data_IF_211147272366
#
_entry.id   IF_211147272366
#
_cell.length_a   1.000
_cell.length_b   1.000
_cell.length_c   1.000
_cell.angle_alpha   90.00
_cell.angle_beta   90.00
_cell.angle_gamma   90.00
#
_symmetry.space_group_name_H-M   'P 1'
#
loop_
_entity.id
_entity.type
_entity.pdbx_description
1 polymer ?
#
# COMPACT_ATOMS: atom_id res chain seq x y z
N UNK A 1 -23.45 6.05 -8.97
CA UNK A 1 -24.77 6.30 -8.50
C UNK A 1 -25.20 7.42 -8.40
N UNK A 2 -25.39 7.94 -9.82
CA UNK A 2 -26.40 9.35 -9.70
C UNK A 2 -27.60 9.71 -9.38
N UNK A 3 -28.42 8.23 -9.73
CA UNK A 3 -29.90 7.82 -10.00
C UNK A 3 -30.12 7.28 -8.29
N UNK A 4 -29.32 7.24 -7.25
CA UNK A 4 -29.39 6.35 -6.18
C UNK A 4 -28.35 7.31 -4.95
N UNK A 5 -27.86 8.24 -4.61
CA UNK A 5 -27.52 9.14 -3.84
C UNK A 5 -27.96 8.12 -2.70
N UNK A 6 -28.72 8.14 -2.36
CA UNK A 6 -29.04 7.02 -0.95
C UNK A 6 -28.14 5.85 -0.64
N UNK A 7 -27.35 5.42 -1.43
CA UNK A 7 -26.54 4.24 -1.27
C UNK A 7 -25.01 4.56 -0.02
N UNK A 8 -24.86 5.85 -0.67
CA UNK A 8 -23.28 6.38 0.18
C UNK A 8 -24.51 6.64 1.67
N UNK A 9 -25.39 6.72 1.83
CA UNK A 9 -25.58 6.90 3.53
C UNK A 9 -26.25 5.67 4.07
N UNK A 10 -25.62 4.15 3.70
CA UNK A 10 -26.30 3.38 4.24
C UNK A 10 -25.24 2.64 5.00
N UNK A 11 -25.72 2.01 5.97
CA UNK A 11 -24.79 1.25 6.90
C UNK A 11 -23.94 0.40 6.27
N UNK A 12 -24.39 -0.15 5.32
CA UNK A 12 -23.71 -0.82 4.33
C UNK A 12 -21.89 -0.03 3.64
N UNK A 13 -22.35 0.98 3.30
CA UNK A 13 -21.57 1.83 2.52
C UNK A 13 -20.51 2.61 3.63
N UNK A 14 -21.10 3.19 5.02
CA UNK A 14 -20.52 3.41 6.08
C UNK A 14 -19.11 2.69 6.36
N UNK A 15 -19.54 0.70 6.78
CA UNK A 15 -18.80 -0.42 6.48
C UNK A 15 -18.09 0.09 5.56
N UNK A 16 -18.46 -0.24 4.71
CA UNK A 16 -17.40 -0.99 3.54
C UNK A 16 -16.37 -0.09 3.26
N UNK A 17 -16.69 1.80 3.18
CA UNK A 17 -15.31 3.07 2.91
C UNK A 17 -14.51 2.86 4.22
N UNK A 18 -14.62 2.52 5.34
CA UNK A 18 -13.88 2.43 6.25
C UNK A 18 -13.14 0.92 6.80
N UNK A 19 -13.67 0.16 6.49
CA UNK A 19 -12.73 -1.03 6.28
C UNK A 19 -11.70 -1.09 5.28
N UNK A 20 -11.91 -0.62 4.12
CA UNK A 20 -11.39 -0.63 2.84
C UNK A 20 -10.89 0.67 2.40
N UNK A 21 -10.63 1.63 3.05
CA UNK A 21 -10.39 2.96 2.75
C UNK A 21 -11.04 3.73 1.32
N UNK A 22 -12.01 2.97 1.00
CA UNK A 22 -12.82 3.25 -0.49
C UNK A 22 -13.29 4.90 -0.08
N UNK A 23 -13.04 5.75 -1.54
CA UNK A 23 -13.65 7.34 -1.99
C UNK A 23 -14.79 6.95 -2.38
N UNK A 24 -15.71 7.82 -2.87
CA UNK A 24 -16.70 7.60 -3.68
C UNK A 24 -16.58 7.97 -4.96
N UNK A 25 -15.08 7.79 -5.15
CA UNK A 25 -14.54 8.48 -6.96
C UNK A 25 -13.31 7.04 -6.82
N UNK A 26 -13.24 6.18 -5.72
CA UNK A 26 -12.74 5.07 -6.56
C UNK A 26 -12.67 3.99 -7.36
N UNK A 27 -12.39 3.52 -7.89
CA UNK A 27 -12.58 2.18 -9.34
C UNK A 27 -13.94 1.45 -8.80
N UNK A 28 -14.96 1.98 -9.50
CA UNK A 28 -15.79 0.46 -9.43
C UNK A 28 -15.55 -0.61 -9.90
N UNK A 29 -14.73 -0.80 -10.59
CA UNK A 29 -13.95 -2.02 -11.03
C UNK A 29 -13.58 -2.82 -9.87
N UNK A 30 -12.92 -2.05 -8.86
CA UNK A 30 -12.25 -2.66 -7.72
C UNK A 30 -13.36 -2.96 -6.68
N UNK A 31 -14.11 -2.44 -6.57
CA UNK A 31 -15.53 -2.61 -5.77
C UNK A 31 -16.02 -3.67 -6.10
N UNK A 32 -16.32 -3.90 -7.48
CA UNK A 32 -16.62 -5.25 -7.98
C UNK A 32 -16.21 -6.30 -7.93
N UNK A 33 -14.71 -6.24 -8.26
CA UNK A 33 -14.09 -7.56 -7.45
C UNK A 33 -14.16 -7.93 -6.06
N UNK A 34 -14.10 -6.99 -5.27
CA UNK A 34 -14.51 -6.98 -3.88
C UNK A 34 -15.30 -7.82 -3.64
N UNK A 35 -16.66 -7.64 -4.19
CA UNK A 35 -17.99 -7.98 -3.96
C UNK A 35 -18.12 -9.12 -4.51
N UNK A 36 -17.42 -9.71 -5.83
CA UNK A 36 -17.10 -11.12 -6.10
C UNK A 36 -16.14 -11.94 -5.23
N UNK A 37 -15.09 -11.26 -4.86
CA UNK A 37 -14.13 -11.87 -4.47
C UNK A 37 -14.24 -12.17 -2.77
N UNK A 38 -14.66 -11.41 -2.08
CA UNK A 38 -14.93 -11.67 -0.74
C UNK A 38 -16.52 -11.53 -0.02
N UNK A 39 -17.51 -12.29 -1.17
CA UNK A 39 -18.76 -12.39 -0.82
C UNK A 39 -19.49 -13.15 0.00
N UNK A 40 -18.41 -14.21 0.98
CA UNK A 40 -18.71 -14.83 2.04
C UNK A 40 -18.22 -13.93 3.18
N UNK A 41 -17.85 -12.68 2.91
CA UNK A 41 -17.23 -11.36 3.89
C UNK A 41 -18.59 -10.80 4.05
N UNK A 42 -19.30 -10.83 3.04
CA UNK A 42 -20.29 -9.62 3.01
C UNK A 42 -21.47 -9.91 4.22
N UNK A 43 -22.08 -10.96 4.49
CA UNK A 43 -22.66 -11.07 5.49
C UNK A 43 -22.18 -10.97 6.86
N UNK A 44 -20.83 -10.69 7.12
CA UNK A 44 -19.71 -10.66 8.54
C UNK A 44 -19.53 -8.98 8.45
N UNK A 45 -19.47 -8.28 7.33
CA UNK A 45 -19.24 -7.43 7.47
C UNK A 45 -18.99 -5.78 8.77
N UNK A 46 -20.08 -6.12 9.17
CA UNK A 46 -19.97 -6.07 10.41
C UNK A 46 -19.75 -6.09 11.89
N UNK A 47 -19.26 -7.07 11.91
CA UNK A 47 -18.43 -8.15 12.42
C UNK A 47 -16.90 -8.02 12.47
N UNK A 48 -16.78 -8.27 11.08
CA UNK A 48 -15.55 -8.91 10.90
C UNK A 48 -14.80 -9.81 11.15
N UNK A 49 -15.42 -10.65 11.53
CA UNK A 49 -15.08 -11.94 12.23
C UNK A 49 -14.63 -12.76 11.23
N UNK A 50 -14.40 -12.55 9.99
CA UNK A 50 -13.62 -13.25 8.84
C UNK A 50 -12.20 -13.00 9.03
N UNK A 51 -12.02 -11.25 9.74
CA UNK A 51 -10.87 -11.25 9.92
C UNK A 51 -9.57 -12.36 10.39
N UNK A 52 -8.63 -12.30 9.97
CA UNK A 52 -7.29 -13.19 10.31
C UNK A 52 -6.64 -11.92 10.75
N UNK A 53 -5.91 -12.13 11.84
CA UNK A 53 -4.80 -11.64 12.10
C UNK A 53 -3.29 -12.04 12.85
N UNK A 54 -2.04 -11.46 12.55
CA UNK A 54 -0.90 -11.71 12.76
C UNK A 54 -0.56 -11.55 14.10
N UNK A 55 0.08 -11.95 15.12
CA UNK A 55 0.48 -12.00 16.49
C UNK A 55 1.19 -9.98 16.68
N UNK A 56 2.00 -9.97 16.45
CA UNK A 56 2.32 -8.69 15.89
C UNK A 56 2.09 -7.80 14.81
N UNK A 57 2.31 -6.96 14.17
CA UNK A 57 2.50 -6.19 13.28
C UNK A 57 2.95 -7.06 11.70
N UNK A 58 2.44 -6.63 10.76
CA UNK A 58 2.95 -7.63 10.04
C UNK A 58 4.14 -7.83 9.62
N UNK A 59 5.37 -6.47 9.53
CA UNK A 59 6.36 -6.46 9.45
C UNK A 59 7.30 -7.53 10.39
N UNK A 60 6.83 -7.79 11.70
CA UNK A 60 7.74 -8.39 12.76
C UNK A 60 7.02 -10.11 12.05
N UNK A 61 5.82 -9.55 11.77
CA UNK A 61 5.09 -11.04 12.25
C UNK A 61 5.40 -12.09 10.37
N UNK A 62 5.57 -11.47 9.24
CA UNK A 62 5.63 -12.00 8.15
C UNK A 62 7.00 -11.50 7.48
N UNK A 63 7.50 -10.28 7.37
CA UNK A 63 8.83 -9.64 6.49
C UNK A 63 10.15 -10.27 7.26
N UNK A 64 10.11 -10.07 8.75
CA UNK A 64 11.43 -10.29 9.26
C UNK A 64 11.45 -11.85 9.49
N UNK A 65 10.32 -12.97 9.43
CA UNK A 65 10.55 -14.28 9.50
C UNK A 65 10.76 -14.29 7.78
N UNK A 66 10.34 -14.11 6.60
CA UNK A 66 10.60 -14.10 5.07
C UNK A 66 11.63 -13.45 4.84
N UNK A 67 12.41 -12.45 5.30
CA UNK A 67 13.72 -11.82 5.29
C UNK A 67 14.82 -12.93 6.03
N UNK A 68 15.04 -13.29 7.05
CA UNK A 68 15.41 -14.74 7.43
C UNK A 68 15.40 -15.52 6.74
N UNK A 69 14.42 -16.70 6.63
CA UNK A 69 14.40 -17.36 5.33
C UNK A 69 14.99 -17.12 4.32
N UNK A 70 15.11 -15.99 3.56
CA UNK A 70 15.85 -15.88 2.55
C UNK A 70 17.18 -15.50 2.59
N UNK A 71 17.63 -14.98 3.42
CA UNK A 71 19.05 -14.98 4.48
C UNK A 71 19.85 -16.15 4.35
N UNK A 72 18.85 -17.14 4.67
CA UNK A 72 19.75 -18.66 5.29
C UNK A 72 20.35 -19.37 4.04
N UNK A 73 19.49 -18.58 2.58
CA UNK A 73 19.68 -19.45 1.61
C UNK A 73 20.67 -18.35 1.17
N UNK A 74 21.25 -17.37 1.31
CA UNK A 74 22.48 -16.34 0.77
C UNK A 74 21.95 -15.87 -0.01
N UNK A 75 20.44 -15.32 -0.18
CA UNK A 75 19.76 -14.28 -0.97
C UNK A 75 20.24 -12.61 -0.67
N UNK A 76 21.05 -11.99 -1.89
CA UNK A 76 21.53 -10.54 -1.51
C UNK A 76 20.78 -9.87 -1.26
N UNK A 77 20.56 -8.47 -0.42
CA UNK A 77 19.97 -7.40 0.03
C UNK A 77 20.50 -6.39 -0.18
N UNK A 78 20.55 -5.59 -1.66
CA UNK A 78 20.74 -4.26 -1.63
C UNK A 78 20.65 -3.15 -1.12
N UNK A 79 20.51 -2.34 0.00
CA UNK A 79 19.26 -1.44 0.59
C UNK A 79 20.30 -0.44 0.63
N UNK A 80 19.55 0.66 0.53
CA UNK A 80 19.60 2.22 0.65
C UNK A 80 20.48 2.21 -1.01
N UNK A 81 19.66 1.81 -2.02
CA UNK A 81 20.39 1.65 -3.28
C UNK A 81 18.91 1.75 -3.83
N UNK A 82 18.69 2.56 -5.02
CA UNK A 82 17.48 3.07 -5.81
C UNK A 82 17.94 2.76 -7.29
N UNK A 83 16.44 2.06 -7.83
CA UNK A 83 17.11 1.75 -8.96
C UNK A 83 16.09 2.82 -9.54
N UNK A 84 17.04 3.68 -10.73
CA UNK A 84 16.98 5.11 -11.27
C UNK A 84 16.07 4.88 -12.70
N UNK A 85 16.56 3.83 -13.25
CA UNK A 85 15.99 3.12 -14.50
C UNK A 85 16.04 2.22 -14.88
N UNK A 86 15.35 1.70 -16.22
CA UNK A 86 16.01 0.34 -17.02
C UNK A 86 15.78 0.65 -18.36
N UNK A 87 17.09 -0.15 -18.47
CA UNK A 87 17.05 -0.39 -20.54
C UNK A 87 16.52 -1.73 -20.99
N UNK A 88 15.91 -1.70 -22.17
CA UNK A 88 14.96 -2.55 -22.98
C UNK A 88 15.64 -2.78 -23.96
N UNK A 89 15.72 -3.96 -24.77
CA UNK A 89 16.07 -4.79 -25.43
C UNK A 89 15.20 -3.87 -26.90
N UNK A 90 16.02 -3.28 -27.82
CA UNK A 90 15.19 -2.73 -29.24
C UNK A 90 14.11 -4.15 -29.34
N UNK A 91 12.87 -3.90 -30.00
CA UNK A 91 11.73 -4.88 -31.01
C UNK A 91 10.64 -4.17 -30.16
N UNK A 92 9.75 -5.45 -30.53
CA UNK A 92 8.34 -5.43 -29.63
C UNK A 92 8.09 -5.87 -27.90
N UNK A 93 9.17 -6.75 -28.30
CA UNK A 93 9.13 -7.58 -27.03
C UNK A 93 9.61 -7.28 -25.42
N UNK A 94 9.11 -7.35 -24.17
CA UNK A 94 9.56 -6.94 -22.96
C UNK A 94 10.85 -7.69 -22.22
N UNK A 95 12.06 -7.14 -22.79
CA UNK A 95 13.08 -7.80 -22.31
C UNK A 95 13.93 -7.04 -21.56
N UNK A 96 14.36 -6.85 -20.42
CA UNK A 96 14.97 -5.96 -19.44
C UNK A 96 16.60 -6.12 -19.87
N UNK A 97 17.37 -5.28 -20.40
CA UNK A 97 19.39 -5.46 -20.07
C UNK A 97 20.02 -5.00 -19.31
N UNK A 98 19.42 -3.99 -18.67
CA UNK A 98 20.61 -3.41 -17.97
C UNK A 98 19.49 -2.48 -16.96
N UNK A 99 19.63 -2.57 -15.25
CA UNK A 99 19.47 -1.95 -13.83
C UNK A 99 20.50 -0.60 -13.68
N UNK A 100 19.69 0.50 -13.83
CA UNK A 100 20.25 1.57 -13.34
C UNK A 100 20.18 2.05 -11.72
N UNK A 101 21.31 1.77 -10.78
CA UNK A 101 20.91 2.35 -9.64
C UNK A 101 22.02 3.65 -8.78
N UNK A 102 21.61 4.22 -8.33
CA UNK A 102 21.81 5.12 -7.28
C UNK A 102 22.46 4.35 -5.99
N UNK A 103 23.13 4.76 -5.59
CA UNK A 103 23.29 4.66 -3.73
C UNK A 103 24.16 5.20 -3.08
N UNK A 104 24.87 5.54 -2.10
CA UNK A 104 26.30 6.26 -1.41
C UNK A 104 27.18 6.51 -2.44
N UNK A 105 27.39 5.79 -2.82
CA UNK A 105 28.92 5.39 -3.93
C UNK A 105 28.80 5.90 -5.13
N UNK A 106 27.13 6.17 -5.43
CA UNK A 106 26.95 6.96 -7.08
C UNK A 106 26.02 5.94 -7.71
N UNK A 107 26.20 6.62 -8.95
CA UNK A 107 25.37 5.61 -10.16
C UNK A 107 25.99 4.45 -10.76
N UNK A 108 25.57 3.47 -10.53
CA UNK A 108 26.01 2.14 -11.36
C UNK A 108 24.92 1.19 -11.94
N UNK A 109 25.21 0.68 -12.32
CA UNK A 109 24.73 -0.32 -13.51
C UNK A 109 24.63 -2.05 -13.67
N UNK A 110 24.07 -2.58 -13.14
CA UNK A 110 23.44 -3.89 -13.62
C UNK A 110 23.10 -4.31 -14.97
N UNK A 111 24.01 -5.12 -15.61
CA UNK A 111 23.66 -5.69 -16.73
C UNK A 111 23.45 -6.90 -16.89
N UNK A 112 22.04 -7.87 -17.21
CA UNK A 112 21.72 -8.60 -17.28
C UNK A 112 21.70 -9.30 -18.31
N UNK A 113 21.88 -10.65 -18.14
CA UNK A 113 21.91 -11.54 -18.75
C UNK A 113 21.35 -12.42 -19.49
N UNK A 114 21.40 -12.93 -20.69
CA UNK A 114 20.29 -14.08 -21.76
C UNK A 114 20.09 -15.41 -20.11
N UNK A 115 18.49 -15.01 -19.33
CA UNK A 115 18.21 -15.93 -18.66
C UNK A 115 18.01 -15.56 -17.35
N UNK A 116 18.88 -14.33 -17.03
CA UNK A 116 18.45 -13.45 -15.97
C UNK A 116 16.90 -13.10 -15.65
N UNK A 117 16.49 -12.53 -14.41
CA UNK A 117 14.59 -12.50 -14.20
C UNK A 117 15.09 -11.20 -13.96
N UNK A 118 13.99 -9.92 -14.37
CA UNK A 118 13.94 -8.97 -13.76
C UNK A 118 12.59 -8.96 -13.14
N UNK A 119 12.40 -8.53 -11.68
CA UNK A 119 10.73 -8.36 -11.40
C UNK A 119 10.77 -7.05 -10.54
N UNK A 120 9.79 -6.29 -11.05
CA UNK A 120 9.76 -4.92 -10.80
C UNK A 120 8.44 -4.70 -9.79
N UNK A 121 8.51 -4.62 -9.01
CA UNK A 121 7.13 -3.86 -8.16
C UNK A 121 6.83 -2.50 -8.48
N UNK A 122 5.94 -2.41 -9.50
CA UNK A 122 5.78 -0.77 -10.14
C UNK A 122 5.14 -0.24 -8.95
N UNK A 123 5.70 0.98 -8.84
CA UNK A 123 5.39 1.70 -7.57
C UNK A 123 4.67 1.15 -6.19
N UNK A 124 4.80 1.84 -5.41
CA UNK A 124 4.26 1.93 -3.84
C UNK A 124 3.07 3.06 -3.32
N UNK A 125 2.16 2.22 -2.33
CA UNK A 125 0.91 3.33 -1.71
C UNK A 125 1.38 4.01 -0.58
N UNK A 126 2.33 3.77 -0.22
CA UNK A 126 3.85 4.50 1.01
C UNK A 126 4.76 5.82 0.11
N UNK A 127 5.08 5.43 -0.97
CA UNK A 127 5.89 6.31 -1.10
C UNK A 127 5.48 7.79 -0.74
N UNK A 128 6.55 8.27 -0.49
CA UNK A 128 5.92 10.18 0.01
C UNK A 128 5.24 10.38 1.16
N UNK A 129 4.97 9.26 1.81
CA UNK A 129 5.07 9.38 3.78
C UNK A 129 5.40 9.84 4.49
N UNK A 130 5.15 10.73 4.47
CA UNK A 130 5.77 11.68 6.01
C UNK A 130 5.47 11.74 7.07
N UNK A 131 6.26 11.51 8.13
CA UNK A 131 6.05 11.17 10.11
C UNK A 131 6.19 12.95 10.54
N UNK A 132 4.91 13.33 10.65
CA UNK A 132 4.99 13.86 12.20
C UNK A 132 5.13 13.36 13.35
N UNK A 133 4.92 14.10 14.61
CA UNK A 133 4.74 13.90 15.73
C UNK A 133 3.47 14.51 16.79
N UNK A 134 3.59 14.36 17.84
CA UNK A 134 3.07 14.68 19.03
C UNK A 134 2.63 16.21 18.90
N UNK A 135 3.56 17.17 18.36
CA UNK A 135 3.92 18.68 18.39
C UNK A 135 3.72 19.14 17.24
N UNK A 136 4.46 18.11 16.12
CA UNK A 136 4.86 18.85 14.56
C UNK A 136 3.69 17.82 14.27
N UNK A 137 3.08 18.18 12.60
CA UNK A 137 2.51 18.22 11.28
C UNK A 137 3.11 17.07 10.53
N UNK A 138 3.35 16.35 10.20
CA UNK A 138 3.38 15.46 8.91
C UNK A 138 4.13 16.54 7.94
N UNK A 139 4.57 16.77 6.89
CA UNK A 139 4.73 17.63 5.76
C UNK A 139 3.94 16.75 5.05
N UNK A 140 3.39 17.54 3.69
CA UNK A 140 2.90 17.41 2.55
C UNK A 140 3.56 17.72 1.32
N UNK A 141 4.06 16.51 1.00
CA UNK A 141 5.48 16.63 -0.03
C UNK A 141 4.81 15.41 -1.41
N UNK A 142 3.50 15.61 -2.01
CA UNK A 142 3.35 14.36 -2.69
C UNK A 142 3.96 14.20 -4.44
N UNK A 143 5.41 14.87 -4.66
CA UNK A 143 5.69 15.31 -5.79
C UNK A 143 6.93 14.93 -5.56
N UNK A 144 7.32 13.61 -4.87
CA UNK A 144 8.46 12.73 -5.00
C UNK A 144 8.07 11.07 -4.89
N UNK A 145 6.97 10.86 -5.48
CA UNK A 145 7.10 9.11 -5.37
C UNK A 145 7.91 8.65 -6.15
N UNK A 146 8.65 7.98 -5.78
CA UNK A 146 10.11 7.64 -6.70
C UNK A 146 10.14 6.09 -7.40
N UNK A 147 9.26 5.28 -6.53
CA UNK A 147 8.68 4.29 -7.40
C UNK A 147 7.73 4.79 -8.50
N UNK A 148 7.02 5.59 -8.23
CA UNK A 148 6.14 5.99 -9.27
C UNK A 148 6.82 6.40 -10.67
N UNK A 149 7.94 7.39 -10.46
CA UNK A 149 8.65 7.88 -11.59
C UNK A 149 9.46 6.95 -11.83
N UNK A 150 10.25 5.86 -11.31
CA UNK A 150 10.78 4.75 -12.30
C UNK A 150 9.38 4.26 -13.21
N UNK A 151 8.37 3.71 -12.39
CA UNK A 151 7.22 3.04 -13.68
C UNK A 151 6.34 4.01 -14.98
N UNK A 152 6.45 5.27 -14.27
CA UNK A 152 6.57 6.55 -15.99
C UNK A 152 8.20 6.12 -16.61
N UNK A 153 9.32 6.23 -16.25
CA UNK A 153 9.98 6.43 -17.13
C UNK A 153 9.80 5.10 -17.69
N UNK A 154 9.95 3.88 -17.34
CA UNK A 154 9.92 2.64 -18.36
C UNK A 154 8.63 2.54 -19.04
N UNK A 155 7.19 2.41 -18.87
CA UNK A 155 6.60 3.03 -19.50
C UNK A 155 6.46 4.00 -20.55
N UNK A 156 7.14 4.76 -20.46
CA UNK A 156 7.42 5.57 -21.42
C UNK A 156 8.81 5.02 -22.45
N UNK A 157 9.35 4.41 -22.27
CA UNK A 157 10.32 3.32 -22.87
C UNK A 157 9.82 2.44 -23.77
N UNK A 158 8.39 1.46 -23.29
CA UNK A 158 8.37 -0.12 -23.63
C UNK A 158 6.68 0.14 -23.27
N UNK A 159 6.08 0.11 -24.51
CA UNK A 159 4.69 0.10 -24.86
C UNK A 159 4.29 -1.25 -23.36
N UNK A 160 3.04 -1.40 -23.21
CA UNK A 160 2.46 -2.94 -22.01
C UNK A 160 2.84 -2.91 -20.77
N UNK A 161 3.55 -2.10 -20.54
CA UNK A 161 4.04 -1.59 -18.73
C UNK A 161 3.01 -0.90 -18.17
N UNK A 162 1.92 -0.42 -18.79
CA UNK A 162 0.69 0.21 -18.08
C UNK A 162 0.74 1.64 -17.84
N UNK A 163 -0.42 2.30 -17.22
CA UNK A 163 0.04 3.75 -16.68
C UNK A 163 -0.24 3.83 -15.11
N UNK A 164 0.83 5.09 -14.96
CA UNK A 164 0.77 5.20 -13.81
C UNK A 164 -0.30 6.32 -12.91
N UNK A 165 -0.49 7.05 -14.18
CA UNK A 165 -0.77 8.68 -14.14
C UNK A 165 -2.13 8.78 -13.33
N UNK A 166 -2.99 7.30 -13.87
CA UNK A 166 -4.13 7.73 -12.68
C UNK A 166 -4.09 7.43 -10.96
N UNK A 167 -2.89 6.83 -10.77
CA UNK A 167 -2.55 6.63 -9.44
C UNK A 167 -1.52 7.51 -8.26
N UNK A 168 -1.06 8.04 -9.17
CA UNK A 168 -0.10 8.83 -8.89
C UNK A 168 -0.44 10.26 -9.05
N UNK A 169 -0.98 11.08 -10.19
CA UNK A 169 -1.30 12.23 -10.84
C UNK A 169 -2.16 12.95 -9.68
N UNK A 170 -3.27 12.24 -8.67
CA UNK A 170 -4.21 12.80 -8.22
C UNK A 170 -3.57 12.59 -6.44
N UNK A 171 -3.07 13.08 -5.95
CA UNK A 171 -2.43 12.51 -4.65
C UNK A 171 -3.46 13.02 -3.67
N UNK A 172 -4.75 14.41 -3.76
CA UNK A 172 -5.66 14.83 -3.04
C UNK A 172 -6.88 13.81 -3.32
N UNK A 173 -7.05 12.99 -4.34
CA UNK A 173 -7.63 11.51 -4.13
C UNK A 173 -7.35 10.76 -3.72
N UNK A 174 -6.38 10.46 -3.55
CA UNK A 174 -4.97 8.94 -2.84
C UNK A 174 -5.04 9.13 -1.40
N UNK A 175 -4.74 10.68 -0.90
CA UNK A 175 -4.24 10.16 0.37
C UNK A 175 -5.35 10.26 1.26
N UNK A 176 -4.49 9.72 2.39
CA UNK A 176 -5.33 9.77 4.09
C UNK A 176 -4.20 9.94 5.24
N UNK A 177 -4.79 9.95 6.37
CA UNK A 177 -3.48 10.22 7.63
C UNK A 177 -3.66 9.21 8.54
N UNK A 178 -2.71 8.54 8.93
CA UNK A 178 -2.71 7.93 10.03
C UNK A 178 -1.90 8.29 11.19
N UNK A 179 -1.93 7.86 12.11
CA UNK A 179 -1.57 8.20 13.67
C UNK A 179 -1.55 6.84 14.27
N UNK A 180 -0.33 6.40 14.94
CA UNK A 180 0.11 5.56 15.67
C UNK A 180 0.18 6.06 17.58
N UNK A 181 -0.95 5.86 18.16
CA UNK A 181 -0.54 6.11 20.09
C UNK A 181 0.21 5.49 20.77
N UNK A 182 1.10 5.71 21.65
CA UNK A 182 1.81 5.03 22.20
C UNK A 182 1.54 5.60 23.76
N UNK A 183 1.17 5.17 24.49
CA UNK A 183 0.90 5.35 26.06
C UNK A 183 1.43 5.11 26.96
N UNK A 184 2.15 5.49 28.13
CA UNK A 184 2.08 4.85 29.17
C UNK A 184 1.03 4.46 30.04
N UNK A 185 1.04 3.06 30.28
CA UNK A 185 -0.20 2.42 30.94
C UNK A 185 -1.22 1.69 29.62
N UNK A 186 -2.56 1.67 30.59
CA UNK A 186 -3.72 1.13 29.88
C UNK A 186 -4.67 2.01 29.99
N UNK A 187 -4.48 3.17 30.51
CA UNK A 187 -5.74 3.96 31.06
C UNK A 187 -6.86 3.90 29.53
N UNK A 188 -6.10 4.16 28.51
CA UNK A 188 -6.52 5.37 27.14
C UNK A 188 -7.60 3.56 27.18
N UNK A 189 -6.83 2.67 26.76
CA UNK A 189 -7.10 1.42 26.26
C UNK A 189 -8.13 0.80 26.88
N UNK A 190 -8.43 1.07 28.22
CA UNK A 190 -9.81 0.59 29.18
C UNK A 190 -10.81 1.23 29.01
N UNK A 191 -10.83 3.51 28.75
CA UNK A 191 -11.87 3.74 27.94
C UNK A 191 -12.18 3.46 27.23
N UNK A 192 -11.46 3.18 26.59
CA UNK A 192 -12.20 3.08 24.96
C UNK A 192 -12.53 1.19 24.86
N UNK A 193 -12.26 0.66 25.71
CA UNK A 193 -12.59 -1.09 25.75
C UNK A 193 -14.10 -0.24 26.75
N UNK A 194 -14.42 0.23 27.19
CA UNK A 194 -15.37 0.82 28.61
C UNK A 194 -16.67 1.10 27.37
N UNK A 195 -16.40 2.26 26.50
CA UNK A 195 -17.03 2.72 25.44
C UNK A 195 -17.56 1.88 24.21
N UNK A 196 -16.57 1.14 24.15
CA UNK A 196 -16.97 0.21 23.06
C UNK A 196 -17.35 -1.09 23.25
N UNK A 197 -17.64 -1.66 24.45
CA UNK A 197 -17.91 -3.19 24.59
C UNK A 197 -16.85 -3.82 23.88
N UNK A 198 -15.36 -3.50 23.56
CA UNK A 198 -14.34 -4.20 22.31
C UNK A 198 -13.34 -4.65 23.10
N UNK A 199 -13.12 -5.50 23.50
CA UNK A 199 -11.66 -6.02 24.02
C UNK A 199 -10.25 -6.01 22.92
N UNK A 200 -9.32 -4.54 23.28
CA UNK A 200 -8.07 -4.60 22.38
C UNK A 200 -7.57 -5.67 21.87
N UNK A 201 -7.56 -5.59 20.29
CA UNK A 201 -7.34 -6.91 19.65
C UNK A 201 -8.50 -8.23 19.27
N UNK A 202 -9.54 -7.73 19.55
CA UNK A 202 -10.55 -9.01 19.72
C UNK A 202 -11.83 -8.37 18.84
N UNK A 203 -11.92 -7.12 18.60
CA UNK A 203 -12.22 -5.65 17.41
C UNK A 203 -11.82 -5.98 16.31
N UNK A 204 -12.41 -5.28 15.23
CA UNK A 204 -12.05 -4.62 14.39
C UNK A 204 -12.04 -3.24 14.75
N UNK A 205 -11.95 -2.24 13.40
CA UNK A 205 -12.32 -1.23 12.99
C UNK A 205 -13.29 -0.45 13.90
N UNK A 206 -13.11 0.82 14.50
CA UNK A 206 -14.99 1.23 14.80
C UNK A 206 -14.73 3.20 14.48
N UNK A 207 -15.58 3.00 13.41
CA UNK A 207 -16.10 4.58 12.91
C UNK A 207 -17.07 5.20 13.46
N UNK A 208 -16.32 6.38 13.52
CA UNK A 208 -16.99 7.67 14.03
C UNK A 208 -18.30 7.83 13.09
N UNK A 209 -19.26 8.06 12.91
CA UNK A 209 -20.27 7.82 11.41
C UNK A 209 -20.68 9.63 11.18
N UNK A 210 -20.59 10.56 13.27
CA UNK A 210 -21.12 11.52 12.69
C UNK A 210 -20.15 12.35 13.64
#
# INVERSE_FOLDING_TARGET
>A
FKDTPHFFTTNFWYMWQTTFAFQKWSSLFEFKRYMERMIFEFSRIETLEGVTRTQYNQYESVIVPLKAYLDGFGVDFSINATVTDLDFKPGEGITVTAIHIEDEEGEKVIELKDGDICIMTNACMTDSATLGDLNTAPEYNPDKPISGELWSKVAKKKPGLGNPEPFFGHPDETNWESFTVSCKGNKLLKLIEQFSGNIPGSGALRTFKD
#
